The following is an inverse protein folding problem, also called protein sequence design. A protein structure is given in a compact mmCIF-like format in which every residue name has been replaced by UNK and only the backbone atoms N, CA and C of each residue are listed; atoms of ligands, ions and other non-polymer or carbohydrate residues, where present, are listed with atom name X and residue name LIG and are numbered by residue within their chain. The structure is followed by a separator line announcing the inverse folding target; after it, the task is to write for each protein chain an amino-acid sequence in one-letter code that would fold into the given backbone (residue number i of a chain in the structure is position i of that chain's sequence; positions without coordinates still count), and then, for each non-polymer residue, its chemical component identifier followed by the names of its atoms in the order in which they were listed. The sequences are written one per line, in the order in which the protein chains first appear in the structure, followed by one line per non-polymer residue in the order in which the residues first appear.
data_IF_407636808205
#
_entry.id   IF_407636808205
#
_cell.length_a   1.000
_cell.length_b   1.000
_cell.length_c   1.000
_cell.angle_alpha   90.00
_cell.angle_beta   90.00
_cell.angle_gamma   90.00
#
_symmetry.space_group_name_H-M   'P 1'
#
loop_
_entity.id
_entity.type
_entity.pdbx_description
1 polymer ?
#
# COMPACT_ATOMS: atom_id res chain seq x y z
N UNK A 1 8.63 19.02 0.18
CA UNK A 1 8.87 17.55 0.48
C UNK A 1 9.77 17.34 -1.15
N UNK A 2 10.61 16.39 -0.19
CA UNK A 2 11.51 15.99 -1.87
C UNK A 2 10.53 14.74 -1.53
N UNK A 3 11.40 14.06 -2.83
CA UNK A 3 10.57 12.61 -3.09
C UNK A 3 10.49 11.53 -1.97
N UNK A 4 11.64 11.27 -1.71
CA UNK A 4 11.77 10.35 -0.41
C UNK A 4 11.49 10.72 0.66
N UNK A 5 10.69 12.07 1.65
CA UNK A 5 9.96 12.32 2.15
C UNK A 5 8.31 11.85 2.06
N UNK A 6 8.28 12.40 0.73
CA UNK A 6 6.40 12.00 0.19
C UNK A 6 6.27 10.90 0.31
N UNK A 7 6.99 9.54 -0.20
CA UNK A 7 6.85 8.04 -0.16
C UNK A 7 7.10 7.38 1.44
N UNK A 8 7.80 7.88 2.15
CA UNK A 8 8.27 7.93 3.28
C UNK A 8 6.71 7.78 4.00
N UNK A 9 5.79 8.81 3.99
CA UNK A 9 4.92 9.28 4.24
C UNK A 9 3.58 7.77 3.63
N UNK A 10 3.87 7.83 2.74
CA UNK A 10 2.77 7.20 1.45
C UNK A 10 2.82 5.53 2.15
N UNK A 11 4.47 5.54 2.54
CA UNK A 11 4.63 3.82 3.39
C UNK A 11 4.02 4.13 4.83
N UNK A 12 3.46 5.22 5.70
CA UNK A 12 3.32 4.68 6.91
C UNK A 12 1.76 5.11 6.69
N UNK A 13 1.45 6.13 6.01
CA UNK A 13 0.07 5.80 5.90
C UNK A 13 -1.05 4.11 5.17
N UNK A 14 -0.02 3.65 4.30
CA UNK A 14 -0.26 2.55 3.80
C UNK A 14 -0.31 1.45 5.12
N UNK A 15 0.41 1.50 6.11
CA UNK A 15 0.59 0.57 7.12
C UNK A 15 -0.71 0.87 8.07
N UNK A 16 -0.93 2.19 8.32
CA UNK A 16 -2.00 2.99 9.24
C UNK A 16 -3.44 2.13 8.36
N UNK A 17 -3.64 2.26 7.46
CA UNK A 17 -4.56 2.03 6.63
C UNK A 17 -4.67 0.22 6.71
N UNK A 18 -3.91 -0.58 6.45
CA UNK A 18 -3.54 -1.91 6.29
C UNK A 18 -3.71 -2.56 8.00
N UNK A 19 -3.97 -1.14 9.06
CA UNK A 19 -3.90 -2.11 9.77
C UNK A 19 -5.48 -1.61 10.69
N UNK A 20 -6.33 -0.83 9.70
CA UNK A 20 -7.51 -0.42 9.97
C UNK A 20 -8.65 -1.52 9.42
N UNK A 21 -7.68 -2.99 8.44
CA UNK A 21 -8.57 -3.73 8.06
C UNK A 21 -7.94 -4.76 8.84
N UNK A 22 -7.32 -5.44 9.60
CA UNK A 22 -6.23 -6.36 9.88
C UNK A 22 -7.39 -7.72 10.80
N UNK A 23 -8.46 -7.05 11.63
CA UNK A 23 -9.30 -8.02 12.13
C UNK A 23 -10.83 -7.81 11.04
N UNK A 24 -10.71 -7.68 10.03
CA UNK A 24 -11.88 -8.15 9.28
C UNK A 24 -11.82 -9.04 8.86
N UNK A 25 -13.04 -9.95 7.63
CA UNK A 25 -12.92 -11.24 7.18
C UNK A 25 -13.18 -10.66 5.64
N UNK A 26 -11.85 -11.71 4.81
CA UNK A 26 -12.12 -11.05 3.81
C UNK A 26 -12.08 -12.88 2.78
N UNK A 27 -12.62 -12.65 1.59
CA UNK A 27 -13.03 -14.00 1.17
C UNK A 27 -11.68 -14.33 0.20
N UNK A 28 -11.85 -15.45 -0.69
CA UNK A 28 -10.04 -15.70 -1.23
C UNK A 28 -9.37 -14.22 -2.11
N UNK A 29 -10.21 -13.74 -2.62
CA UNK A 29 -10.13 -13.03 -3.96
C UNK A 29 -9.48 -12.03 -3.21
N UNK A 30 -10.25 -11.37 -2.24
CA UNK A 30 -9.62 -9.97 -1.10
C UNK A 30 -8.06 -10.15 -0.27
N UNK A 31 -7.79 -11.50 -0.13
CA UNK A 31 -6.86 -11.84 0.57
C UNK A 31 -5.90 -11.65 -0.39
N UNK A 32 -6.20 -12.36 -1.27
CA UNK A 32 -4.76 -12.13 -2.81
C UNK A 32 -4.49 -10.80 -3.63
N UNK A 33 -5.68 -9.72 -3.11
CA UNK A 33 -5.87 -8.47 -3.32
C UNK A 33 -4.78 -7.66 -2.38
N UNK A 34 -4.87 -7.91 -1.03
CA UNK A 34 -4.69 -7.56 0.14
C UNK A 34 -3.03 -7.50 0.59
N UNK A 35 -2.74 -9.54 -0.41
CA UNK A 35 -1.48 -9.65 -0.52
C UNK A 35 -0.64 -8.65 -1.16
N UNK A 36 -0.93 -8.83 -2.55
CA UNK A 36 -0.34 -8.06 -3.55
C UNK A 36 -0.38 -6.72 -3.25
N UNK A 37 -1.03 -6.04 -2.78
CA UNK A 37 -0.94 -4.97 -1.48
C UNK A 37 0.24 -4.58 -0.98
N UNK A 38 0.65 -5.75 0.01
CA UNK A 38 2.05 -5.90 0.97
C UNK A 38 2.63 -6.08 0.06
N UNK A 39 3.12 -6.94 -0.94
CA UNK A 39 4.17 -6.81 -2.16
C UNK A 39 4.58 -6.08 -2.67
N UNK A 40 3.28 -4.75 -3.09
CA UNK A 40 3.99 -3.78 -3.73
C UNK A 40 4.49 -2.85 -2.80
N UNK A 41 3.66 -2.86 -1.10
CA UNK A 41 4.82 -1.53 -0.53
C UNK A 41 6.05 -2.85 -0.25
N UNK A 42 6.30 -3.57 0.00
CA UNK A 42 7.94 -4.10 0.03
C UNK A 42 8.62 -3.60 -0.99
N UNK A 43 8.04 -3.84 -2.84
CA UNK A 43 8.53 -3.54 -3.30
C UNK A 43 9.18 -1.70 -3.19
N UNK A 44 8.03 -1.08 -3.27
CA UNK A 44 8.60 0.29 -2.74
C UNK A 44 9.30 0.53 -1.61
N UNK A 45 9.70 -0.14 -0.58
CA UNK A 45 10.91 0.26 0.25
C UNK A 45 12.36 -0.38 -0.48
N UNK A 46 12.27 -1.81 -1.06
CA UNK A 46 13.54 -2.12 -1.91
C UNK A 46 14.05 -1.09 -3.22
N UNK A 47 13.19 -0.20 -3.76
CA UNK A 47 13.19 0.56 -4.66
C UNK A 47 13.56 1.83 -4.19
N UNK A 48 12.97 2.58 -3.12
CA UNK A 48 13.13 3.46 -1.69
C UNK A 48 14.74 3.65 -1.78
N UNK A 49 15.35 2.07 -1.63
CA UNK A 49 16.79 2.04 -1.08
C UNK A 49 17.57 2.31 -1.92
N UNK A 50 17.21 1.64 -3.04
CA UNK A 50 18.04 1.96 -4.42
C UNK A 50 17.80 3.58 -5.11
N UNK A 51 16.99 4.40 -4.76
CA UNK A 51 16.49 5.94 -4.14
C UNK A 51 16.04 6.36 -6.07
N UNK A 52 15.50 4.88 -6.45
CA UNK A 52 14.69 4.64 -7.79
C UNK A 52 13.29 5.42 -7.42
N UNK A 53 13.34 6.76 -7.32
CA UNK A 53 12.40 7.31 -6.64
C UNK A 53 10.58 7.15 -7.59
N UNK A 54 10.73 7.19 -8.97
CA UNK A 54 9.90 6.97 -10.06
C UNK A 54 9.26 5.46 -9.24
N UNK A 55 9.93 4.51 -9.52
CA UNK A 55 9.52 2.60 -9.54
C UNK A 55 8.98 2.92 -8.17
N UNK A 56 9.76 3.65 -7.01
CA UNK A 56 8.78 3.21 -5.90
C UNK A 56 7.72 3.63 -5.82
N UNK A 57 7.27 5.06 -6.27
CA UNK A 57 6.47 5.81 -6.24
C UNK A 57 5.50 5.20 -7.00
N UNK A 58 5.54 4.59 -8.05
CA UNK A 58 4.85 3.82 -9.18
C UNK A 58 4.04 2.47 -8.19
N UNK A 59 5.01 1.97 -6.96
CA UNK A 59 4.86 0.72 -6.53
C UNK A 59 3.79 1.12 -4.86
N UNK A 60 4.11 2.22 -4.38
CA UNK A 60 3.13 2.70 -3.22
C UNK A 60 1.69 2.87 -4.25
N UNK A 61 1.93 4.05 -4.91
CA UNK A 61 0.16 4.40 -5.39
C UNK A 61 -0.50 3.22 -5.78
N UNK A 62 -0.09 1.87 -6.58
CA UNK A 62 -0.48 1.00 -6.92
C UNK A 62 -0.99 0.09 -5.62
N UNK A 63 0.48 -0.34 -4.53
CA UNK A 63 -0.50 -0.83 -3.17
C UNK A 63 -1.72 0.37 -2.51
N UNK A 64 -1.70 1.51 -2.39
CA UNK A 64 -3.10 2.53 -1.92
C UNK A 64 -4.20 1.98 -2.56
N UNK A 65 -4.22 1.92 -4.39
CA UNK A 65 -5.07 1.47 -5.07
C UNK A 65 -5.90 0.35 -5.00
N UNK A 66 -4.97 -0.64 -4.37
CA UNK A 66 -5.23 -2.15 -4.32
C UNK A 66 -5.98 -1.78 -2.92
N UNK A 67 -5.85 -1.31 -1.80
CA UNK A 67 -6.23 -1.16 -0.44
C UNK A 67 -7.43 -0.36 -0.46
N UNK A 68 -6.98 0.37 -0.97
CA UNK A 68 -8.53 2.13 -0.66
C UNK A 68 -10.23 0.88 -1.66
N UNK A 69 -9.22 0.08 -2.53
CA UNK A 69 -10.61 -0.86 -3.31
C UNK A 69 -11.33 -1.83 -2.33
N UNK A 70 -10.33 -2.16 -1.55
CA UNK A 70 -11.07 -3.12 -0.12
C UNK A 70 -11.57 -2.23 0.08
N UNK A 71 -11.22 -1.22 1.22
CA UNK A 71 -11.72 -0.33 2.07
C UNK A 71 -12.94 0.40 1.85
N UNK A 72 -13.00 0.59 -0.08
CA UNK A 72 -14.73 1.11 -0.43
C UNK A 72 -15.59 -0.16 -0.50
N UNK A 73 -15.01 -1.29 -0.38
CA UNK A 73 -16.21 -2.30 -0.53
C UNK A 73 -16.47 -2.76 0.62
N UNK A 74 -15.59 -2.30 1.69
CA UNK A 74 -16.34 -2.41 3.21
C UNK A 74 -16.73 -1.11 3.59
N UNK A 75 -17.17 -0.34 3.18
CA UNK A 75 -17.78 1.35 3.28
C UNK A 75 -16.60 1.60 4.72
N UNK A 76 -15.20 1.75 4.34
CA UNK A 76 -14.96 2.15 5.73
C UNK A 76 -14.58 3.65 5.22
N UNK A 77 -14.24 4.39 3.90
CA UNK A 77 -14.22 5.82 3.11
C UNK A 77 -15.24 5.76 2.13
#
# INVERSE_FOLDING_TARGET
MNYEERIKKDIELFAKNLNEIEDMQFNTKEKEIIERAINYNTDTKYYLEKKDYLTSFGCITYSHGLLDAIRIMHDLI
#
